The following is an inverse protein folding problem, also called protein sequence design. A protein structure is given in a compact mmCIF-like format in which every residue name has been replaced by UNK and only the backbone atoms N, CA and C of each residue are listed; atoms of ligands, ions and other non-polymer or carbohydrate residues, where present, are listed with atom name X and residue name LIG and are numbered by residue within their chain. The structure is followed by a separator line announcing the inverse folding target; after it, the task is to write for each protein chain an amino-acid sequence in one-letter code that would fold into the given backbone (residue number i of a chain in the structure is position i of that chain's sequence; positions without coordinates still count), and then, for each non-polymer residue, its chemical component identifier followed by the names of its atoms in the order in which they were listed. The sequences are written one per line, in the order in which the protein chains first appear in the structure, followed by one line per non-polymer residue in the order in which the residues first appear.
data_IF_498251564172
#
_entry.id   IF_498251564172
#
_cell.length_a   1.000
_cell.length_b   1.000
_cell.length_c   1.000
_cell.angle_alpha   90.00
_cell.angle_beta   90.00
_cell.angle_gamma   90.00
#
_symmetry.space_group_name_H-M   'P 1'
#
loop_
_entity.id
_entity.type
_entity.pdbx_description
1 polymer ?
#
# COMPACT_ATOMS: atom_id res chain seq x y z
N UNK A 1 2.18 -83.66 9.00
CA UNK A 1 1.42 -82.91 9.84
C UNK A 1 2.43 -81.34 10.52
N UNK A 2 3.63 -80.84 9.78
CA UNK A 2 4.27 -79.92 10.02
C UNK A 2 4.60 -78.37 9.16
N UNK A 3 4.17 -79.06 7.71
CA UNK A 3 4.25 -77.87 6.59
C UNK A 3 2.93 -76.78 6.73
N UNK A 4 1.58 -77.17 7.64
CA UNK A 4 0.39 -76.51 7.75
C UNK A 4 0.10 -75.30 8.65
N UNK A 5 1.37 -75.42 9.68
CA UNK A 5 1.65 -74.38 10.70
C UNK A 5 2.41 -73.23 10.44
N UNK A 6 3.02 -73.25 9.60
CA UNK A 6 4.32 -72.01 9.00
C UNK A 6 3.15 -71.31 8.06
N UNK A 7 2.18 -71.68 7.62
CA UNK A 7 1.40 -70.61 6.59
C UNK A 7 0.07 -69.37 6.91
N UNK A 8 0.06 -69.83 8.65
CA UNK A 8 -1.01 -69.63 9.35
C UNK A 8 -0.58 -67.79 10.40
N UNK A 9 0.75 -68.05 10.81
CA UNK A 9 1.71 -67.21 10.97
C UNK A 9 2.09 -66.21 9.86
N UNK A 10 2.12 -66.08 8.68
CA UNK A 10 2.33 -64.75 7.81
C UNK A 10 1.52 -64.08 7.53
N UNK A 11 0.00 -64.90 7.65
CA UNK A 11 -1.28 -63.86 7.16
C UNK A 11 -1.85 -62.89 8.29
N UNK A 12 -1.08 -62.90 10.18
CA UNK A 12 -1.73 -62.14 10.91
C UNK A 12 -0.82 -60.82 10.84
N UNK A 13 0.36 -60.76 10.14
CA UNK A 13 0.88 -58.97 10.19
C UNK A 13 0.79 -58.27 9.43
N UNK A 14 0.26 -58.39 8.30
CA UNK A 14 -0.77 -57.46 6.70
C UNK A 14 -1.68 -56.44 7.49
N UNK A 15 -2.31 -56.70 8.29
CA UNK A 15 -3.47 -56.20 8.96
C UNK A 15 -3.68 -54.89 9.40
N UNK A 16 -2.92 -54.30 10.00
CA UNK A 16 -2.28 -53.16 10.94
C UNK A 16 -1.59 -51.53 10.59
N UNK A 17 -1.54 -51.49 9.18
CA UNK A 17 -0.77 -50.28 8.62
C UNK A 17 -1.86 -49.52 8.06
N UNK A 18 -2.64 -49.64 7.62
CA UNK A 18 -3.81 -48.51 7.01
C UNK A 18 -5.10 -47.90 8.11
N UNK A 19 -4.72 -47.59 8.07
CA UNK A 19 -5.47 -46.33 9.26
C UNK A 19 -4.66 -45.08 10.06
N UNK A 20 -4.01 -44.43 9.60
CA UNK A 20 -3.21 -42.81 10.12
C UNK A 20 -2.95 -42.19 8.61
N UNK A 21 -3.96 -42.18 8.04
CA UNK A 21 -4.18 -40.67 7.52
C UNK A 21 -5.06 -39.92 8.15
N UNK A 22 -4.00 -39.41 9.46
CA UNK A 22 -4.40 -37.92 9.41
C UNK A 22 -5.13 -37.41 8.96
N UNK A 23 -6.69 -37.16 8.55
CA UNK A 23 -7.75 -36.04 8.29
C UNK A 23 -6.70 -35.32 8.75
N UNK A 24 -6.22 -34.02 7.42
CA UNK A 24 -5.97 -32.91 7.48
C UNK A 24 -6.61 -32.11 7.84
N UNK A 25 -7.22 -31.29 8.47
CA UNK A 25 -8.15 -30.50 8.41
C UNK A 25 -7.97 -29.44 7.09
N UNK A 26 -9.42 -29.75 6.61
CA UNK A 26 -9.34 -28.86 5.01
C UNK A 26 -9.85 -27.58 5.24
N UNK A 27 -8.56 -26.66 6.21
CA UNK A 27 -9.46 -25.67 6.03
C UNK A 27 -9.46 -24.67 4.50
N UNK A 28 -9.16 -25.25 3.47
CA UNK A 28 -9.06 -24.62 2.31
C UNK A 28 -10.69 -24.39 1.49
N UNK A 29 -11.91 -24.73 2.14
CA UNK A 29 -12.67 -24.63 1.47
C UNK A 29 -13.97 -24.08 2.23
N UNK A 30 -13.86 -22.87 2.81
CA UNK A 30 -15.26 -22.47 3.71
C UNK A 30 -15.17 -21.05 2.85
N UNK A 31 -15.52 -20.36 1.89
CA UNK A 31 -15.40 -19.02 1.33
C UNK A 31 -16.88 -18.51 0.65
N UNK A 32 -17.68 -18.12 1.73
CA UNK A 32 -18.79 -17.37 1.83
C UNK A 32 -18.10 -16.69 1.08
N UNK A 33 -18.65 -15.83 -0.18
CA UNK A 33 -18.22 -14.92 -1.14
C UNK A 33 -17.25 -15.09 -2.84
N UNK A 34 -16.79 -14.26 -3.63
CA UNK A 34 -16.47 -14.44 -4.33
C UNK A 34 -14.83 -14.68 -4.45
N UNK A 35 -14.10 -14.64 -3.05
CA UNK A 35 -12.95 -15.06 -2.83
C UNK A 35 -12.62 -16.30 -1.99
N UNK A 36 -11.71 -17.77 -2.31
CA UNK A 36 -11.67 -18.60 -1.40
C UNK A 36 -10.27 -17.89 -0.71
N UNK A 37 -10.53 -18.21 0.39
CA UNK A 37 -9.84 -17.99 1.71
C UNK A 37 -8.07 -18.44 1.56
N UNK A 38 -7.38 -17.19 1.69
CA UNK A 38 -5.83 -18.24 1.57
C UNK A 38 -5.21 -17.43 2.52
N UNK A 39 -4.51 -18.45 3.55
CA UNK A 39 -4.17 -17.09 5.04
C UNK A 39 -2.37 -16.68 4.53
N UNK A 40 -2.31 -15.22 4.74
CA UNK A 40 -1.21 -15.09 4.83
C UNK A 40 -0.09 -15.38 5.47
N UNK A 41 1.43 -15.82 4.79
CA UNK A 41 2.41 -16.62 5.91
C UNK A 41 2.59 -15.79 6.60
N UNK A 42 2.57 -16.11 8.18
CA UNK A 42 3.15 -15.20 9.13
C UNK A 42 4.41 -14.20 8.77
N UNK A 43 5.60 -14.74 8.51
CA UNK A 43 6.77 -13.95 8.20
C UNK A 43 6.32 -12.65 7.05
N UNK A 44 5.40 -13.15 5.69
CA UNK A 44 4.84 -11.78 4.58
C UNK A 44 4.30 -10.95 5.95
N UNK A 45 2.85 -11.65 7.01
CA UNK A 45 2.43 -10.49 7.66
C UNK A 45 3.42 -9.62 8.22
N UNK A 46 4.23 -10.45 8.96
CA UNK A 46 5.87 -9.52 9.90
C UNK A 46 6.42 -8.32 9.45
N UNK A 47 6.87 -8.74 7.66
CA UNK A 47 7.27 -7.74 6.47
C UNK A 47 6.02 -6.81 6.17
N UNK A 48 5.12 -7.32 6.06
CA UNK A 48 3.86 -6.32 5.63
C UNK A 48 4.14 -5.05 6.47
N UNK A 49 4.04 -5.01 7.74
CA UNK A 49 3.98 -4.46 8.72
C UNK A 49 5.25 -4.02 9.37
N UNK A 50 6.32 -4.27 8.95
CA UNK A 50 7.38 -3.34 8.71
C UNK A 50 7.65 -2.53 7.57
N UNK A 51 6.82 -3.01 6.65
CA UNK A 51 6.85 -1.75 5.48
C UNK A 51 6.28 -0.65 5.86
N UNK A 52 5.01 -1.05 6.18
CA UNK A 52 4.28 -0.15 6.61
C UNK A 52 4.28 0.75 7.75
N UNK A 53 5.67 0.39 8.82
CA UNK A 53 6.13 1.49 9.64
C UNK A 53 5.35 1.60 10.89
N UNK A 54 4.23 0.38 10.87
CA UNK A 54 2.96 0.26 11.95
C UNK A 54 3.43 0.45 13.53
N UNK A 55 3.16 1.25 14.28
CA UNK A 55 3.23 1.95 15.13
C UNK A 55 1.97 1.98 16.18
N UNK A 56 1.76 1.89 17.63
CA UNK A 56 0.83 2.21 18.87
C UNK A 56 0.05 3.15 18.18
N UNK A 57 0.09 4.56 17.52
CA UNK A 57 -0.95 5.41 17.36
C UNK A 57 -1.43 5.60 15.90
N UNK A 58 -1.44 3.72 15.26
CA UNK A 58 -2.17 3.60 13.83
C UNK A 58 -3.34 3.33 14.04
N UNK A 59 -4.30 3.26 13.30
CA UNK A 59 -5.30 2.47 13.22
C UNK A 59 -5.40 1.91 11.87
N UNK A 60 -5.33 0.37 12.10
CA UNK A 60 -5.03 -0.53 10.90
C UNK A 60 -6.68 -0.91 10.15
N UNK A 61 -6.97 -0.82 9.00
CA UNK A 61 -8.15 -1.36 8.64
C UNK A 61 -7.92 -2.57 7.14
N UNK A 62 -8.03 -3.89 8.22
CA UNK A 62 -7.61 -4.68 6.78
C UNK A 62 -8.91 -5.36 6.11
N UNK A 63 -8.92 -5.55 4.55
CA UNK A 63 -9.91 -6.09 4.12
C UNK A 63 -9.48 -7.01 3.19
N UNK A 64 -10.93 -8.10 4.07
CA UNK A 64 -10.94 -9.73 4.11
C UNK A 64 -9.62 -10.21 4.67
N UNK A 65 -9.91 -9.44 6.31
CA UNK A 65 -9.66 -10.15 7.16
C UNK A 65 -8.62 -11.76 7.87
N UNK A 66 -10.19 -12.30 6.94
CA UNK A 66 -10.17 -14.02 7.44
C UNK A 66 -9.66 -14.54 8.33
N UNK A 67 -8.86 -15.09 9.27
CA UNK A 67 -8.87 -15.77 10.26
C UNK A 67 -7.94 -14.63 11.31
N UNK A 68 -7.79 -12.92 11.32
CA UNK A 68 -7.27 -12.26 11.67
C UNK A 68 -5.99 -11.90 12.28
N UNK A 69 -5.13 -12.77 11.52
CA UNK A 69 -3.84 -12.80 11.89
C UNK A 69 -3.07 -11.66 11.57
N UNK A 70 -3.51 -10.51 10.75
CA UNK A 70 -2.65 -9.34 10.31
C UNK A 70 -3.26 -8.55 11.48
N UNK A 71 -4.44 -8.24 11.93
CA UNK A 71 -5.19 -7.15 12.72
C UNK A 71 -4.32 -7.37 13.69
N UNK A 72 -4.02 -8.97 14.40
CA UNK A 72 -4.12 -9.38 15.58
C UNK A 72 -2.68 -9.20 15.73
N UNK A 73 -1.94 -9.78 14.67
CA UNK A 73 -0.09 -9.50 14.42
C UNK A 73 -0.13 -7.99 14.70
N UNK A 74 -0.52 -6.97 14.21
CA UNK A 74 -0.56 -5.18 14.16
C UNK A 74 -0.85 -4.96 15.68
N UNK A 75 -1.78 -5.17 16.26
CA UNK A 75 -1.97 -5.32 17.97
C UNK A 75 -0.92 -5.98 18.51
N UNK A 76 -0.72 -7.02 18.80
CA UNK A 76 0.19 -7.62 19.84
C UNK A 76 1.86 -7.03 19.09
N UNK A 77 2.08 -7.05 18.56
CA UNK A 77 3.70 -6.68 17.87
C UNK A 77 3.58 -5.23 18.01
N UNK A 78 2.63 -4.30 17.39
CA UNK A 78 3.12 -3.16 17.56
C UNK A 78 2.55 -2.35 18.37
N UNK A 79 1.31 -2.67 19.04
CA UNK A 79 0.16 -1.85 20.14
C UNK A 79 -0.66 -1.41 18.98
N UNK A 80 -0.98 -1.30 18.04
CA UNK A 80 -1.74 -0.74 17.20
C UNK A 80 -3.54 -1.04 17.15
N UNK A 81 -4.30 -0.01 17.37
CA UNK A 81 -5.92 -0.58 16.86
C UNK A 81 -5.99 -0.59 15.34
N UNK A 82 -7.08 -1.90 15.82
CA UNK A 82 -7.58 -2.10 14.28
C UNK A 82 -8.70 -3.01 14.39
N UNK A 83 -9.04 -2.96 12.52
CA UNK A 83 -10.46 -3.54 12.45
C UNK A 83 -10.25 -4.87 10.84
N UNK A 84 -10.56 -5.76 11.20
CA UNK A 84 -10.85 -6.56 10.54
C UNK A 84 -12.09 -6.51 9.95
N UNK A 85 -12.37 -6.54 8.64
CA UNK A 85 -13.84 -6.88 7.40
C UNK A 85 -14.00 -7.93 6.79
N UNK A 86 -14.30 -9.13 6.98
CA UNK A 86 -14.72 -10.01 6.10
C UNK A 86 -16.60 -10.11 5.64
N UNK A 87 -16.74 -11.21 4.94
CA UNK A 87 -17.90 -11.95 4.71
C UNK A 87 -18.13 -12.94 5.25
N UNK A 88 -17.48 -13.89 5.32
CA UNK A 88 -17.11 -15.23 6.20
C UNK A 88 -17.25 -15.19 7.34
N UNK A 89 -18.43 -15.30 8.11
CA UNK A 89 -18.87 -15.20 9.70
C UNK A 89 -17.88 -16.32 10.70
N UNK A 90 -17.69 -17.67 9.85
CA UNK A 90 -16.90 -19.03 10.15
C UNK A 90 -15.40 -18.13 10.49
N UNK A 91 -15.03 -17.15 9.68
CA UNK A 91 -13.37 -17.18 9.73
C UNK A 91 -13.17 -15.55 10.73
N UNK A 92 -14.51 -15.16 11.00
CA UNK A 92 -15.04 -14.34 11.50
C UNK A 92 -14.91 -14.33 12.99
N UNK A 93 -15.80 -15.35 13.40
CA UNK A 93 -15.27 -16.44 14.84
C UNK A 93 -13.95 -16.47 15.75
N UNK A 94 -13.37 -17.62 14.10
CA UNK A 94 -12.13 -17.93 14.35
C UNK A 94 -11.29 -16.45 15.14
N UNK A 95 -11.37 -15.65 13.87
CA UNK A 95 -10.30 -14.15 14.00
C UNK A 95 -10.84 -13.70 15.47
N UNK A 96 -11.72 -13.61 16.08
CA UNK A 96 -12.34 -13.13 17.95
C UNK A 96 -11.87 -14.24 18.54
N UNK A 97 -11.65 -15.66 18.29
CA UNK A 97 -11.07 -16.65 19.19
C UNK A 97 -9.29 -16.35 18.96
N UNK A 98 -9.14 -16.25 17.97
CA UNK A 98 -7.30 -16.22 18.26
C UNK A 98 -7.52 -14.21 19.06
N UNK A 99 -8.09 -13.11 18.49
CA UNK A 99 -7.64 -11.95 19.47
C UNK A 99 -7.46 -12.43 20.86
N UNK A 100 -9.13 -13.19 21.26
CA UNK A 100 -8.51 -13.52 22.93
C UNK A 100 -7.82 -14.47 23.16
N UNK A 101 -7.03 -15.51 22.51
CA UNK A 101 -6.01 -16.24 23.10
C UNK A 101 -4.71 -15.11 23.39
N UNK A 102 -4.67 -14.38 22.21
CA UNK A 102 -4.00 -13.52 22.18
C UNK A 102 -3.90 -12.46 23.31
N UNK A 103 -4.66 -11.80 23.40
CA UNK A 103 -5.32 -10.87 24.46
C UNK A 103 -5.10 -9.60 23.91
N UNK A 104 -5.40 -9.38 23.04
CA UNK A 104 -5.63 -8.14 21.95
C UNK A 104 -7.21 -7.50 21.77
N UNK A 105 -8.14 -8.89 22.13
CA UNK A 105 -9.55 -8.14 22.04
C UNK A 105 -9.97 -7.04 22.58
N UNK A 106 -9.22 -6.61 23.45
CA UNK A 106 -9.44 -4.53 23.56
C UNK A 106 -8.82 -3.54 22.74
N UNK A 107 -8.18 -4.05 21.62
CA UNK A 107 -7.48 -2.97 20.38
C UNK A 107 -8.02 -3.52 19.05
N UNK A 108 -8.53 -4.73 18.88
CA UNK A 108 -8.69 -5.48 17.57
C UNK A 108 -10.57 -5.51 17.17
N UNK A 109 -10.92 -5.41 16.56
CA UNK A 109 -12.71 -5.46 16.12
C UNK A 109 -12.66 -6.45 14.83
N UNK A 110 -13.38 -6.81 14.89
CA UNK A 110 -13.96 -7.86 13.46
C UNK A 110 -15.34 -7.73 12.94
N UNK A 111 -15.70 -7.17 11.89
CA UNK A 111 -17.23 -7.61 11.48
C UNK A 111 -17.31 -7.83 10.30
N UNK A 112 -18.97 -8.39 10.08
CA UNK A 112 -19.55 -9.10 9.04
C UNK A 112 -19.42 -7.90 8.37
N UNK A 113 -18.79 -7.56 7.12
CA UNK A 113 -18.93 -6.56 5.75
C UNK A 113 -18.74 -6.40 4.95
N UNK A 114 -19.19 -5.89 3.54
CA UNK A 114 -18.41 -5.75 2.30
C UNK A 114 -17.62 -4.55 2.61
N UNK A 115 -16.05 -5.13 1.58
CA UNK A 115 -15.17 -4.33 1.94
C UNK A 115 -15.13 -3.10 1.39
N UNK A 116 -15.86 -3.34 0.25
CA UNK A 116 -15.82 -1.83 -0.79
C UNK A 116 -17.18 -0.90 0.01
N UNK A 117 -17.50 -1.44 0.78
CA UNK A 117 -18.99 -0.48 1.70
C UNK A 117 -18.32 -0.17 2.87
N UNK A 118 -17.11 -0.70 3.48
CA UNK A 118 -17.05 -0.67 4.59
C UNK A 118 -16.09 1.01 4.31
N UNK A 119 -16.53 2.11 5.37
CA UNK A 119 -16.07 3.54 5.36
C UNK A 119 -14.35 3.00 6.12
N UNK A 120 -13.27 3.13 4.74
CA UNK A 120 -11.81 3.27 5.60
C UNK A 120 -11.17 4.87 5.67
N UNK A 121 -12.08 5.56 5.82
CA UNK A 121 -11.75 6.86 6.17
C UNK A 121 -10.78 7.25 7.17
N UNK A 122 -11.13 6.85 8.53
CA UNK A 122 -10.34 6.54 9.72
C UNK A 122 -9.00 6.03 9.47
N UNK A 123 -8.89 5.37 8.40
CA UNK A 123 -7.87 4.34 8.57
C UNK A 123 -6.24 5.21 8.50
N UNK A 124 -5.80 4.74 9.17
CA UNK A 124 -3.81 5.23 9.17
C UNK A 124 -3.28 4.52 8.13
N UNK A 125 -3.68 2.82 8.11
CA UNK A 125 -2.92 1.83 7.59
C UNK A 125 -3.77 0.87 7.12
N UNK A 126 -3.87 0.55 5.69
CA UNK A 126 -4.83 -0.60 5.09
C UNK A 126 -4.05 -1.35 4.34
N UNK A 127 -4.60 -3.08 4.59
CA UNK A 127 -4.08 -3.83 4.14
C UNK A 127 -4.74 -4.73 3.40
N UNK A 128 -4.57 -5.91 2.44
CA UNK A 128 -4.81 -6.27 1.51
C UNK A 128 -4.23 -7.74 0.90
N UNK A 129 -5.11 -8.48 0.63
CA UNK A 129 -4.48 -10.09 0.47
C UNK A 129 -5.89 -10.17 -0.85
N UNK A 130 -6.13 -9.49 -1.64
CA UNK A 130 -7.35 -9.68 -2.50
C UNK A 130 -6.96 -9.63 -3.80
N UNK A 131 -7.93 -10.44 -5.03
CA UNK A 131 -7.04 -10.64 -6.31
C UNK A 131 -7.36 -9.04 -7.11
N UNK A 132 -6.30 -9.63 -8.43
CA UNK A 132 -6.01 -7.99 -8.80
C UNK A 132 -7.22 -7.34 -9.34
N UNK A 133 -8.41 -7.65 -9.43
CA UNK A 133 -9.78 -6.71 -9.90
C UNK A 133 -10.28 -6.08 -8.81
N UNK A 134 -10.21 -6.73 -7.72
CA UNK A 134 -10.36 -6.10 -6.51
C UNK A 134 -9.82 -4.92 -5.92
N UNK A 135 -8.49 -5.37 -6.03
CA UNK A 135 -7.60 -4.03 -5.74
C UNK A 135 -7.98 -3.33 -6.63
N UNK A 136 -8.22 -3.13 -7.78
CA UNK A 136 -8.26 -1.90 -8.54
C UNK A 136 -9.70 -1.27 -8.41
N UNK A 137 -10.95 -2.07 -7.75
CA UNK A 137 -11.84 -1.47 -7.73
C UNK A 137 -12.05 -0.86 -6.57
N UNK A 138 -10.84 -1.25 -5.71
CA UNK A 138 -10.44 0.05 -4.04
C UNK A 138 -9.62 0.77 -4.58
N UNK A 139 -9.41 0.88 -5.64
CA UNK A 139 -7.83 2.01 -5.88
C UNK A 139 -8.30 3.50 -5.60
N UNK A 140 -9.22 3.59 -6.42
CA UNK A 140 -10.16 5.24 -6.23
C UNK A 140 -10.54 5.23 -4.54
N UNK A 141 -11.76 4.85 -3.99
CA UNK A 141 -11.18 4.39 -2.29
C UNK A 141 -10.41 5.02 -1.19
N UNK A 142 -9.31 4.09 -1.75
CA UNK A 142 -8.20 4.13 -1.34
C UNK A 142 -7.62 5.51 -1.36
N UNK A 143 -7.31 6.19 -2.83
CA UNK A 143 -6.71 7.35 -3.13
C UNK A 143 -7.46 8.83 -2.70
N UNK A 144 -8.42 8.26 -2.02
CA UNK A 144 -9.16 9.46 -1.41
C UNK A 144 -9.11 9.21 0.21
N UNK A 145 -8.29 9.13 0.93
CA UNK A 145 -7.85 8.64 2.23
C UNK A 145 -7.41 9.85 2.48
N UNK A 146 -6.75 10.52 4.05
CA UNK A 146 -5.76 11.55 3.93
C UNK A 146 -4.29 11.01 3.21
N UNK A 147 -3.84 12.24 2.82
CA UNK A 147 -2.35 12.00 2.34
C UNK A 147 -1.54 11.46 3.68
N UNK A 148 -0.48 10.35 3.46
CA UNK A 148 -0.21 9.86 4.40
C UNK A 148 -0.13 8.37 5.03
N UNK A 149 -1.59 8.07 4.54
CA UNK A 149 -1.92 6.69 4.92
C UNK A 149 -1.51 6.05 4.10
N UNK A 150 -0.63 4.83 4.82
CA UNK A 150 -0.08 3.58 4.22
C UNK A 150 -0.81 2.27 3.79
N UNK A 151 -0.47 1.69 2.59
CA UNK A 151 -1.50 0.60 2.08
C UNK A 151 -0.24 -0.53 1.95
N UNK A 152 -0.36 -1.72 2.01
CA UNK A 152 0.03 -2.95 2.27
C UNK A 152 -0.24 -3.92 1.71
N UNK A 153 -0.49 -4.21 0.13
CA UNK A 153 -0.78 -5.39 -0.57
C UNK A 153 0.22 -6.92 -0.36
N UNK A 154 -0.16 -7.74 -0.72
CA UNK A 154 0.30 -9.21 -0.71
C UNK A 154 0.01 -9.76 -1.85
N UNK A 155 0.90 -10.45 -2.63
CA UNK A 155 1.47 -10.73 -3.72
C UNK A 155 0.49 -10.23 -4.99
N UNK A 156 -0.92 -9.30 -4.98
CA UNK A 156 -1.31 -8.48 -6.06
C UNK A 156 -1.42 -6.81 -5.86
N UNK A 157 -0.58 -6.21 -6.62
CA UNK A 157 -0.75 -4.54 -6.98
C UNK A 157 -1.74 -3.48 -7.26
N UNK A 158 -1.59 -3.13 -7.39
CA UNK A 158 -2.88 -1.81 -7.99
C UNK A 158 -3.13 -1.40 -9.30
N UNK A 159 -2.35 -1.86 -10.12
CA UNK A 159 -2.35 -1.76 -11.70
C UNK A 159 -1.10 -0.85 -12.07
N UNK A 160 -1.41 0.38 -12.41
CA UNK A 160 -1.04 1.41 -13.15
C UNK A 160 -0.52 2.31 -11.74
N UNK A 161 -1.01 2.01 -11.06
CA UNK A 161 -0.81 2.82 -9.82
C UNK A 161 0.38 2.37 -8.63
N UNK A 162 1.59 2.53 -9.17
CA UNK A 162 2.90 1.81 -8.65
C UNK A 162 3.69 1.90 -7.55
N UNK A 163 3.56 0.97 -6.83
CA UNK A 163 4.04 1.00 -5.59
C UNK A 163 5.46 1.75 -5.50
N UNK A 164 5.24 2.51 -4.07
CA UNK A 164 6.40 3.56 -3.79
C UNK A 164 7.69 2.30 -3.15
N UNK A 165 7.11 1.29 -2.34
CA UNK A 165 8.69 0.20 -2.35
C UNK A 165 7.91 -1.01 -2.56
N UNK A 166 8.30 -2.14 -3.42
CA UNK A 166 7.80 -3.32 -2.91
C UNK A 166 9.05 -4.29 -2.80
N UNK A 167 8.89 -5.63 -2.00
CA UNK A 167 9.82 -6.42 -1.64
C UNK A 167 9.28 -7.91 -2.52
N UNK A 168 10.37 -8.69 -2.48
CA UNK A 168 9.82 -10.34 -3.07
C UNK A 168 10.11 -11.46 -1.29
N UNK A 169 9.60 -12.03 -1.01
CA UNK A 169 10.67 -12.49 0.06
C UNK A 169 10.21 -15.06 -0.81
N UNK A 170 10.98 -15.66 -0.33
CA UNK A 170 10.73 -16.80 -0.49
C UNK A 170 10.48 -17.60 0.29
N UNK A 171 9.10 -17.98 0.37
CA UNK A 171 8.06 -18.46 1.71
C UNK A 171 8.22 -20.12 0.73
N UNK A 172 8.52 -21.25 0.97
CA UNK A 172 8.34 -22.56 0.77
C UNK A 172 7.69 -23.24 1.05
N UNK A 173 6.75 -22.73 1.83
CA UNK A 173 5.83 -23.26 2.42
C UNK A 173 4.52 -23.25 2.12
N UNK A 174 4.68 -21.68 1.20
CA UNK A 174 3.10 -21.24 0.64
C UNK A 174 2.97 -22.07 -0.87
N UNK A 175 1.96 -22.33 -0.95
CA UNK A 175 1.00 -23.55 -1.94
C UNK A 175 0.18 -22.83 -3.02
N UNK A 176 -0.29 -21.21 -2.83
CA UNK A 176 -1.29 -20.91 -3.20
C UNK A 176 -0.91 -19.76 -3.75
N UNK A 177 -1.36 -18.98 -5.03
CA UNK A 177 -1.34 -17.73 -5.91
C UNK A 177 0.48 -18.10 -6.37
N UNK A 178 1.41 -17.32 -6.18
CA UNK A 178 2.61 -17.60 -6.58
C UNK A 178 3.53 -18.59 -5.63
N UNK A 179 3.53 -20.14 -6.10
CA UNK A 179 4.11 -21.40 -4.81
C UNK A 179 5.48 -21.07 -4.62
N UNK A 180 5.92 -20.68 -3.42
CA UNK A 180 7.47 -20.44 -2.89
C UNK A 180 7.76 -19.13 -2.72
N UNK A 181 6.92 -17.91 -3.33
CA UNK A 181 7.10 -16.52 -3.05
C UNK A 181 5.86 -15.76 -2.94
N UNK A 182 6.40 -14.91 -1.98
CA UNK A 182 5.27 -13.84 -2.05
C UNK A 182 5.91 -12.33 -2.15
N UNK A 183 4.90 -11.78 -2.76
CA UNK A 183 5.21 -10.17 -3.58
C UNK A 183 4.64 -9.47 -2.43
N UNK A 184 5.25 -8.43 -2.02
CA UNK A 184 4.46 -7.35 -0.76
C UNK A 184 4.82 -5.55 -1.28
N UNK A 185 3.77 -5.09 -1.63
CA UNK A 185 3.96 -3.64 -2.27
C UNK A 185 3.56 -3.01 -0.67
N UNK A 186 4.00 -1.85 -1.42
CA UNK A 186 3.68 -0.45 -0.66
C UNK A 186 3.52 0.62 -0.74
N UNK A 187 2.23 1.17 -0.56
CA UNK A 187 2.18 2.99 -1.07
C UNK A 187 2.18 3.66 -0.07
N UNK A 188 2.08 5.09 0.26
CA UNK A 188 1.90 5.88 0.31
C UNK A 188 0.84 6.75 -0.20
N UNK A 189 -0.33 6.99 0.31
CA UNK A 189 -1.23 7.98 -0.33
C UNK A 189 -1.31 9.13 -0.37
N UNK A 190 -0.76 9.92 -1.43
CA UNK A 190 -0.40 11.29 -1.86
C UNK A 190 -1.10 12.57 -1.80
N UNK A 191 -0.99 13.65 -0.75
CA UNK A 191 -1.74 14.59 -1.43
C UNK A 191 -1.80 15.30 -2.81
N UNK A 192 -2.86 16.14 -3.56
CA UNK A 192 -3.15 16.49 -4.66
C UNK A 192 -2.51 17.98 -4.57
N UNK A 193 -1.86 17.98 -5.48
CA UNK A 193 -1.28 19.17 -6.15
C UNK A 193 -1.22 19.63 -7.52
N UNK A 194 -2.49 18.85 -8.19
CA UNK A 194 -2.09 19.62 -9.36
C UNK A 194 -3.16 21.13 -9.74
N UNK A 195 -2.51 21.41 -10.41
CA UNK A 195 -3.23 22.79 -11.19
C UNK A 195 -1.96 23.99 -11.00
N UNK A 196 -2.65 24.96 -10.97
CA UNK A 196 -1.64 26.36 -11.34
C UNK A 196 -0.79 26.85 -9.91
N UNK A 197 0.19 26.87 -10.14
CA UNK A 197 0.77 27.57 -8.96
C UNK A 197 1.98 28.94 -9.00
N UNK A 198 1.90 29.77 -8.56
CA UNK A 198 2.85 31.38 -8.77
C UNK A 198 3.31 31.08 -7.22
N UNK A 199 5.12 31.85 -7.66
CA UNK A 199 6.05 32.09 -6.73
C UNK A 199 6.74 33.17 -6.87
N UNK A 200 7.23 33.65 -6.02
CA UNK A 200 8.65 34.28 -6.90
C UNK A 200 9.62 34.08 -5.32
N UNK A 201 10.75 33.77 -6.17
CA UNK A 201 11.82 33.24 -5.41
C UNK A 201 12.78 34.40 -5.70
N UNK A 202 13.98 34.75 -4.26
CA UNK A 202 15.00 35.68 -4.13
C UNK A 202 16.14 34.78 -5.36
N UNK A 203 16.58 34.51 -6.10
CA UNK A 203 17.93 34.08 -6.52
C UNK A 203 18.77 35.41 -6.48
N UNK A 204 19.82 35.01 -5.32
CA UNK A 204 21.20 35.60 -5.76
C UNK A 204 20.77 37.04 -5.89
N UNK A 205 19.77 37.99 -4.72
CA UNK A 205 19.27 39.20 -4.29
C UNK A 205 18.37 39.37 -5.54
N UNK A 206 17.84 38.85 -6.73
CA UNK A 206 16.68 38.80 -7.53
C UNK A 206 15.53 38.29 -7.19
N UNK A 207 14.66 38.78 -7.49
CA UNK A 207 13.25 38.06 -7.50
C UNK A 207 13.00 37.68 -9.13
N UNK A 208 12.92 36.54 -9.04
CA UNK A 208 12.57 36.17 -10.14
C UNK A 208 11.00 35.34 -9.60
N UNK A 209 10.21 35.58 -11.02
CA UNK A 209 8.43 34.86 -10.73
C UNK A 209 8.76 33.66 -11.35
N UNK A 210 8.39 32.84 -10.71
CA UNK A 210 8.06 31.34 -11.43
C UNK A 210 6.13 31.03 -11.41
N UNK A 211 5.97 30.00 -12.68
CA UNK A 211 4.31 29.67 -12.55
C UNK A 211 4.91 28.24 -13.15
N UNK A 212 4.17 27.44 -12.47
CA UNK A 212 3.86 26.05 -12.40
C UNK A 212 2.53 25.62 -12.91
N UNK A 213 2.44 24.62 -13.84
CA UNK A 213 1.42 24.52 -14.45
C UNK A 213 1.87 22.51 -13.88
N UNK A 214 0.81 21.70 -12.46
CA UNK A 214 1.27 20.97 -12.23
C UNK A 214 0.29 19.74 -12.43
N UNK A 215 0.71 18.76 -13.37
CA UNK A 215 -0.43 17.50 -13.59
C UNK A 215 0.37 16.18 -12.78
N UNK A 216 -1.07 15.99 -12.26
CA UNK A 216 -0.61 14.54 -11.73
C UNK A 216 -1.57 13.14 -11.93
N UNK A 217 -0.76 12.27 -11.85
CA UNK A 217 -0.95 10.94 -12.04
C UNK A 217 -0.63 10.00 -10.53
N UNK A 218 -1.55 9.60 -10.31
CA UNK A 218 -1.10 9.05 -8.36
C UNK A 218 0.11 9.68 -7.77
N UNK A 219 0.84 9.61 -7.26
CA UNK A 219 2.30 10.30 -6.57
C UNK A 219 2.74 10.82 -7.71
N UNK A 220 2.91 10.78 -9.02
CA UNK A 220 3.96 11.31 -10.16
C UNK A 220 3.33 12.67 -10.19
N UNK A 221 4.13 13.40 -10.68
CA UNK A 221 3.82 14.92 -10.84
C UNK A 221 4.48 15.48 -12.56
N UNK A 222 4.05 15.58 -13.31
CA UNK A 222 4.67 15.92 -14.94
C UNK A 222 3.75 17.71 -14.72
N UNK A 223 4.91 18.26 -15.90
CA UNK A 223 3.95 19.58 -16.10
C UNK A 223 4.83 20.33 -17.04
N UNK A 224 4.56 21.93 -17.08
CA UNK A 224 5.13 22.70 -17.96
C UNK A 224 5.49 24.25 -15.98
N UNK A 225 7.07 24.77 -16.31
CA UNK A 225 6.71 26.15 -15.59
C UNK A 225 7.52 26.99 -16.59
N UNK A 226 7.70 28.31 -15.36
CA UNK A 226 8.28 29.29 -16.19
C UNK A 226 9.13 29.96 -15.11
N UNK A 227 10.21 30.08 -15.26
CA UNK A 227 11.43 30.74 -14.43
C UNK A 227 11.93 31.88 -15.19
N UNK A 228 11.40 33.32 -14.63
CA UNK A 228 11.62 34.59 -15.57
C UNK A 228 11.46 34.76 -16.61
N UNK A 229 9.83 33.92 -16.85
CA UNK A 229 9.39 33.72 -18.57
C UNK A 229 10.30 33.05 -19.28
N UNK A 230 11.04 32.37 -18.63
CA UNK A 230 11.54 31.27 -19.83
C UNK A 230 11.00 29.54 -19.62
N UNK A 231 10.64 28.69 -20.31
CA UNK A 231 9.84 27.65 -20.13
C UNK A 231 10.60 26.75 -19.99
N UNK A 232 9.92 25.63 -19.01
CA UNK A 232 10.93 24.22 -18.54
C UNK A 232 9.95 23.47 -18.45
N UNK A 233 10.34 21.94 -18.49
CA UNK A 233 9.97 21.13 -17.96
C UNK A 233 9.80 20.53 -16.58
N UNK A 234 8.59 20.12 -15.77
CA UNK A 234 8.80 19.49 -14.27
C UNK A 234 8.33 18.30 -14.54
N UNK A 235 8.93 17.50 -13.67
CA UNK A 235 8.90 15.82 -12.99
C UNK A 235 9.34 15.87 -12.13
N UNK A 236 8.79 15.33 -10.94
CA UNK A 236 8.59 14.84 -9.84
C UNK A 236 7.93 13.58 -9.32
N UNK A 237 7.63 13.65 -7.93
CA UNK A 237 6.67 12.66 -6.99
C UNK A 237 6.30 13.80 -5.75
N UNK A 238 5.03 13.20 -5.28
CA UNK A 238 4.45 13.38 -4.17
C UNK A 238 4.89 12.52 -3.01
N UNK A 239 4.86 12.52 -1.94
CA UNK A 239 5.36 11.36 -0.69
C UNK A 239 4.05 12.01 0.55
N UNK A 240 2.95 11.54 0.51
CA UNK A 240 1.87 12.36 1.74
C UNK A 240 2.19 13.83 1.41
N UNK A 241 2.15 14.98 1.71
CA UNK A 241 2.37 16.04 1.72
C UNK A 241 3.41 16.67 0.75
N UNK A 242 4.32 16.06 1.08
CA UNK A 242 5.87 16.41 0.53
C UNK A 242 6.14 16.37 -1.00
N UNK A 243 6.20 17.48 -1.56
CA UNK A 243 6.41 17.57 -2.95
C UNK A 243 7.53 18.10 -3.55
N UNK A 244 8.64 16.71 -4.10
CA UNK A 244 9.89 17.09 -4.66
C UNK A 244 9.64 16.93 -6.40
N UNK A 245 10.19 17.98 -7.10
CA UNK A 245 10.29 18.09 -8.47
C UNK A 245 11.65 18.85 -8.45
N UNK A 246 12.37 18.58 -10.06
CA UNK A 246 12.94 19.00 -10.85
C UNK A 246 12.61 19.83 -12.05
N UNK A 247 12.85 21.20 -12.03
CA UNK A 247 12.78 22.25 -13.15
C UNK A 247 14.15 21.73 -14.51
N UNK A 248 13.73 21.51 -15.90
CA UNK A 248 14.57 22.06 -16.68
C UNK A 248 14.64 22.28 -17.80
N UNK A 249 15.22 22.49 -18.48
CA UNK A 249 14.92 23.18 -20.03
C UNK A 249 14.21 22.74 -20.68
N UNK A 250 12.75 23.42 -21.40
CA UNK A 250 12.53 22.79 -23.22
C UNK A 250 13.38 23.09 -24.30
N UNK A 251 13.23 21.72 -25.01
CA UNK A 251 13.79 22.40 -26.17
C UNK A 251 15.32 22.39 -26.38
N UNK A 252 15.78 24.09 -27.34
CA UNK A 252 16.47 24.46 -26.92
C UNK A 252 16.88 25.44 -25.72
N UNK A 253 15.71 26.00 -25.08
CA UNK A 253 15.60 26.90 -24.06
C UNK A 253 16.45 26.12 -22.99
N UNK A 254 17.46 26.90 -21.87
CA UNK A 254 18.40 26.52 -21.44
C UNK A 254 17.87 27.35 -20.23
N UNK A 255 17.64 26.38 -19.05
CA UNK A 255 17.27 26.89 -17.77
C UNK A 255 18.21 25.83 -17.17
N UNK A 256 18.77 26.78 -16.14
CA UNK A 256 19.37 25.79 -15.28
C UNK A 256 18.61 24.50 -14.48
N UNK A 257 19.40 23.84 -13.75
CA UNK A 257 18.25 22.63 -13.01
C UNK A 257 18.50 23.20 -12.13
N UNK A 258 16.80 22.79 -11.67
CA UNK A 258 16.13 23.54 -10.60
C UNK A 258 15.56 21.94 -9.82
N UNK A 259 15.88 21.95 -8.88
CA UNK A 259 15.70 21.10 -7.89
C UNK A 259 14.82 21.45 -6.87
N UNK A 260 13.57 21.43 -6.60
CA UNK A 260 12.71 21.68 -5.70
C UNK A 260 12.35 20.52 -4.57
N UNK A 261 12.30 20.91 -3.46
CA UNK A 261 11.70 20.48 -2.08
C UNK A 261 10.68 21.08 -1.51
N UNK A 262 9.45 20.61 -1.45
CA UNK A 262 8.52 21.46 -0.78
C UNK A 262 7.45 20.64 0.33
N UNK A 263 6.70 21.03 0.81
CA UNK A 263 5.34 20.72 2.11
C UNK A 263 4.81 21.38 1.21
N UNK A 264 3.07 20.53 1.42
CA UNK A 264 2.23 21.04 0.84
C UNK A 264 0.86 21.39 1.97
N UNK A 265 0.40 22.39 2.53
CA UNK A 265 -0.49 22.84 3.13
C UNK A 265 -1.27 23.74 3.02
N UNK A 266 -2.37 22.97 2.62
CA UNK A 266 -3.86 23.52 1.54
C UNK A 266 -3.21 24.31 0.55
N UNK A 267 -3.53 25.28 0.29
CA UNK A 267 -2.97 25.89 -1.05
C UNK A 267 -2.14 26.61 -1.07
N UNK A 268 -0.98 26.15 -0.18
CA UNK A 268 0.55 27.10 -0.07
C UNK A 268 1.39 25.42 0.20
N UNK A 269 2.30 25.71 -0.90
CA UNK A 269 3.80 24.75 -0.77
C UNK A 269 5.08 25.74 0.01
N UNK A 270 5.49 25.13 0.47
CA UNK A 270 6.81 26.29 1.30
C UNK A 270 8.21 25.22 1.47
N UNK A 271 9.00 25.75 1.00
CA UNK A 271 10.22 24.94 1.27
C UNK A 271 11.29 25.40 0.84
N UNK A 272 12.51 24.51 -0.15
CA UNK A 272 14.07 25.03 -0.71
C UNK A 272 14.21 24.62 -1.92
N UNK A 273 14.91 25.46 -2.76
CA UNK A 273 15.39 25.48 -4.20
C UNK A 273 16.69 25.00 -4.42
N UNK A 274 17.22 24.09 -5.11
CA UNK A 274 19.05 24.31 -4.98
C UNK A 274 18.54 24.60 -6.65
N UNK A 275 19.25 25.16 -7.28
CA UNK A 275 19.79 25.71 -8.38
C UNK A 275 21.06 25.77 -8.72
N UNK A 276 21.00 24.96 -10.45
CA UNK A 276 22.56 24.66 -10.72
C UNK A 276 23.39 23.42 -10.06
N UNK A 277 24.26 22.44 -10.66
CA UNK A 277 24.75 21.68 -10.30
C UNK A 277 26.26 21.71 -9.61
N UNK A 278 26.57 20.72 -8.87
CA UNK A 278 28.21 20.58 -8.29
C UNK A 278 27.72 21.77 -7.38
N UNK A 279 29.29 22.04 -6.67
CA UNK A 279 30.12 22.92 -5.72
C UNK A 279 29.15 24.61 -5.93
N UNK A 280 29.22 25.09 -7.07
CA UNK A 280 28.17 26.36 -7.28
C UNK A 280 26.74 26.42 -7.18
N UNK A 281 25.92 25.48 -6.93
CA UNK A 281 24.77 25.71 -6.90
C UNK A 281 24.17 26.27 -5.82
N UNK A 282 23.31 27.02 -5.89
CA UNK A 282 22.48 28.16 -5.09
C UNK A 282 21.32 27.49 -4.48
N UNK A 283 21.18 27.61 -3.34
CA UNK A 283 19.95 27.62 -2.45
C UNK A 283 19.14 29.03 -2.21
N UNK A 284 18.05 28.33 -2.16
CA UNK A 284 17.10 29.51 -1.84
C UNK A 284 15.63 28.89 -0.75
N UNK A 285 14.55 29.75 -0.32
CA UNK A 285 14.08 29.14 0.15
C UNK A 285 12.67 29.74 -0.84
N UNK A 286 11.21 29.08 -1.00
CA UNK A 286 10.40 29.44 -1.59
C UNK A 286 9.40 28.74 -0.94
N UNK A 287 7.89 29.56 -1.62
CA UNK A 287 6.51 29.56 -1.42
C UNK A 287 5.66 29.69 -2.45
N UNK A 288 5.28 28.96 -3.08
CA UNK A 288 4.13 28.99 -3.73
C UNK A 288 2.31 28.79 -3.58
N UNK A 289 1.62 29.69 -4.04
CA UNK A 289 0.20 29.73 -3.91
C UNK A 289 -0.45 29.24 -5.17
N UNK A 290 -1.19 28.27 -4.64
CA UNK A 290 -1.81 27.69 -5.59
C UNK A 290 -3.04 28.71 -6.50
N UNK A 291 -3.42 29.19 -7.46
CA UNK A 291 -4.03 29.82 -8.38
C UNK A 291 -5.11 29.35 -8.63
N UNK A 292 -5.23 28.31 -9.81
CA UNK A 292 -5.99 27.41 -9.97
C UNK A 292 -6.02 25.99 -9.39
N UNK A 293 -7.21 25.14 -9.58
CA UNK A 293 -6.68 23.19 -8.86
C UNK A 293 -7.04 22.73 -10.24
N UNK A 294 -6.50 22.12 -10.58
CA UNK A 294 -6.36 21.23 -12.00
C UNK A 294 -7.09 20.09 -12.02
N UNK A 295 -7.43 19.19 -12.56
CA UNK A 295 -8.43 17.70 -13.18
C UNK A 295 -7.52 17.18 -12.28
N UNK A 296 -8.67 16.84 -11.05
CA UNK A 296 -7.89 15.52 -10.03
C UNK A 296 -8.78 14.19 -10.51
N UNK A 297 -9.50 13.82 -11.43
CA UNK A 297 -9.64 12.50 -11.79
C UNK A 297 -8.34 12.04 -12.32
N UNK A 298 -7.73 12.07 -12.82
CA UNK A 298 -6.15 11.56 -12.94
C UNK A 298 -5.52 11.41 -11.71
N UNK A 299 -5.57 12.20 -10.57
CA UNK A 299 -4.89 11.83 -10.01
C UNK A 299 -5.51 10.80 -9.03
N UNK A 300 -6.94 10.79 -8.72
CA UNK A 300 -7.61 10.17 -7.84
C UNK A 300 -8.16 8.52 -8.50
N UNK A 301 -7.92 8.59 -10.15
CA UNK A 301 -8.38 7.45 -10.90
C UNK A 301 -9.90 7.26 -10.64
N UNK A 302 -10.66 7.75 -11.39
CA UNK A 302 -12.12 7.40 -11.69
C UNK A 302 -11.71 5.82 -12.43
N UNK A 303 -12.42 4.96 -12.16
CA UNK A 303 -12.52 4.22 -13.60
C UNK A 303 -12.77 4.45 -14.71
N UNK A 304 -12.22 4.89 -15.49
CA UNK A 304 -13.08 5.23 -16.75
C UNK A 304 -13.32 4.00 -17.43
N UNK A 305 -15.17 4.14 -17.05
CA UNK A 305 -15.97 3.35 -17.53
C UNK A 305 -15.95 2.63 -19.05
N UNK A 306 -15.43 1.65 -19.80
CA UNK A 306 -15.55 0.99 -20.87
C UNK A 306 -15.75 -0.26 -20.63
#
# INVERSE_FOLDING_TARGET
MRAAMKLLKQMGMLAGAAALMAAQPSWAQTGVGDVVYVPTPQIVVDEMLLMAKINKADYLIDLGSGDGRFVITAARKHGARALGVDLDTFLLKVANENARKENVSDRVTFREQNLFETDISAATVVSTYLLPEMNLKLRSKIMRLKPGTRVVAHDYNMGDWYPDEQKTLIVPEKKVGNPGISYIYHWVVPALVAGKWQSTINVGGKDVPYEFDMEQFFQNIDGNARAGGVSGEMRGKMTAEQVKFTLTGKGSQKIERHEFLGQLAGETITGTVRIGDGAAARQATWSAKRIQRGDLTRAQDEPTGK
#
